data_IF_748475925171
#
_entry.id   IF_748475925171
#
_cell.length_a   1.000
_cell.length_b   1.000
_cell.length_c   1.000
_cell.angle_alpha   90.00
_cell.angle_beta   90.00
_cell.angle_gamma   90.00
#
_symmetry.space_group_name_H-M   'P 1'
#
loop_
_entity.id
_entity.type
_entity.pdbx_description
1 polymer ?
#
# COMPACT_ATOMS: atom_id res chain seq x y z
N UNK A 1 -25.75 -5.02 -20.11
CA UNK A 1 -26.37 -4.69 -19.02
C UNK A 1 -26.02 -5.55 -18.09
N UNK A 2 -25.64 -4.51 -16.88
CA UNK A 2 -25.30 -5.71 -15.66
C UNK A 2 -26.40 -6.47 -14.89
N UNK A 3 -26.53 -7.42 -14.62
CA UNK A 3 -27.47 -8.03 -13.43
C UNK A 3 -27.01 -7.40 -12.25
N UNK A 4 -27.84 -7.08 -11.63
CA UNK A 4 -27.79 -6.40 -10.25
C UNK A 4 -28.78 -7.32 -8.94
N UNK A 5 -28.24 -7.89 -8.33
CA UNK A 5 -28.40 -9.19 -7.52
C UNK A 5 -28.41 -8.10 -5.95
N UNK A 6 -29.41 -8.63 -4.85
CA UNK A 6 -29.51 -7.87 -3.84
C UNK A 6 -29.26 -8.85 -3.01
N UNK A 7 -28.40 -9.00 -1.77
CA UNK A 7 -29.13 -10.01 -0.74
C UNK A 7 -29.14 -9.24 0.46
N UNK A 8 -29.85 -8.42 1.49
CA UNK A 8 -29.57 -8.28 2.85
C UNK A 8 -29.51 -6.35 2.49
N UNK A 9 -30.37 -5.62 1.19
CA UNK A 9 -29.67 -4.69 0.63
C UNK A 9 -28.10 -4.19 0.58
N UNK A 10 -27.67 -5.47 0.05
CA UNK A 10 -25.89 -5.60 -0.32
C UNK A 10 -26.45 -5.56 -1.93
N UNK A 11 -25.43 -4.75 -2.65
CA UNK A 11 -25.45 -4.98 -4.12
C UNK A 11 -24.37 -5.80 -4.23
N UNK A 12 -24.97 -7.01 -4.92
CA UNK A 12 -24.03 -8.18 -5.30
C UNK A 12 -23.78 -7.83 -6.69
N UNK A 13 -22.16 -8.18 -7.53
CA UNK A 13 -21.79 -7.48 -8.70
C UNK A 13 -21.49 -9.02 -9.34
N UNK A 14 -21.99 -9.28 -10.42
CA UNK A 14 -21.77 -10.98 -10.75
C UNK A 14 -20.59 -11.45 -11.26
N UNK A 15 -19.60 -10.95 -10.39
CA UNK A 15 -18.14 -10.96 -10.70
C UNK A 15 -17.64 -11.06 -9.05
N UNK A 16 -17.10 -12.41 -8.67
CA UNK A 16 -16.54 -12.12 -6.98
C UNK A 16 -16.02 -11.10 -6.51
N UNK A 17 -15.50 -10.33 -7.46
CA UNK A 17 -14.67 -9.10 -6.15
C UNK A 17 -15.71 -8.14 -6.22
N UNK A 18 -15.81 -8.75 -4.62
CA UNK A 18 -16.37 -7.60 -3.57
C UNK A 18 -15.96 -6.15 -4.31
N UNK A 19 -16.12 -5.06 -3.89
CA UNK A 19 -15.58 -3.72 -4.63
C UNK A 19 -14.86 -3.60 -3.57
N UNK A 20 -13.44 -3.17 -3.10
CA UNK A 20 -13.21 -2.66 -1.80
C UNK A 20 -13.59 -2.14 -1.75
N UNK A 21 -14.02 -1.80 -0.12
CA UNK A 21 -14.93 -0.61 0.34
C UNK A 21 -14.24 0.83 -0.61
N UNK A 22 -15.13 1.90 -0.57
CA UNK A 22 -14.83 2.97 -0.97
C UNK A 22 -13.05 3.75 -0.64
N UNK A 23 -13.15 3.45 0.71
CA UNK A 23 -11.99 3.37 1.54
C UNK A 23 -10.85 2.86 1.64
N UNK A 24 -10.61 2.03 0.77
CA UNK A 24 -9.41 1.29 0.82
C UNK A 24 -8.37 1.90 -0.13
N UNK A 25 -6.96 2.28 0.51
CA UNK A 25 -5.46 3.02 -0.31
C UNK A 25 -5.06 2.01 -0.62
N UNK A 26 -4.33 1.52 -1.79
CA UNK A 26 -3.51 1.42 -2.16
C UNK A 26 -2.20 1.75 -2.36
N UNK A 27 -0.72 1.35 -1.48
CA UNK A 27 0.37 1.94 -1.26
C UNK A 27 1.22 0.80 -2.24
N UNK A 28 1.74 1.87 -3.45
CA UNK A 28 2.68 1.04 -3.49
C UNK A 28 3.99 1.58 -3.29
N UNK A 29 5.01 0.71 -3.15
CA UNK A 29 6.69 0.65 -2.37
C UNK A 29 7.49 0.09 -4.11
N UNK A 30 7.91 1.43 -4.39
CA UNK A 30 9.02 1.20 -5.37
C UNK A 30 10.52 0.59 -4.78
N UNK A 31 11.14 0.14 -5.81
CA UNK A 31 11.92 -0.70 -5.25
C UNK A 31 13.03 -0.21 -4.05
N UNK A 32 13.61 -1.02 -3.65
CA UNK A 32 14.12 -0.22 -2.38
C UNK A 32 15.07 -1.42 -2.20
N UNK A 33 16.57 -1.18 -3.00
CA UNK A 33 17.43 -2.64 -3.26
C UNK A 33 18.26 -2.86 -1.83
N UNK A 34 18.06 -2.28 -1.12
CA UNK A 34 19.03 -2.20 -0.01
C UNK A 34 18.50 -2.54 1.35
N UNK A 35 16.72 -2.59 1.31
CA UNK A 35 16.37 -3.24 2.51
C UNK A 35 15.91 -4.50 2.74
N UNK A 36 15.99 -5.03 3.15
CA UNK A 36 15.67 -6.64 4.19
C UNK A 36 13.99 -6.57 4.19
N UNK A 37 13.09 -7.45 3.37
CA UNK A 37 12.10 -7.29 3.50
C UNK A 37 11.56 -7.86 5.04
N UNK A 38 12.07 -8.13 6.07
CA UNK A 38 11.70 -7.80 7.34
C UNK A 38 12.06 -6.67 7.79
N UNK A 39 13.32 -5.72 7.23
CA UNK A 39 13.18 -4.57 7.74
C UNK A 39 11.94 -3.73 7.40
N UNK A 40 11.63 -3.51 6.29
CA UNK A 40 10.31 -3.31 5.16
C UNK A 40 9.15 -3.55 6.11
N UNK A 41 8.89 -4.70 6.49
CA UNK A 41 7.35 -4.69 7.47
C UNK A 41 7.62 -4.26 8.35
N UNK A 42 8.92 -4.13 9.43
CA UNK A 42 8.84 -3.35 10.32
C UNK A 42 8.85 -2.02 10.33
N UNK A 43 9.05 -1.70 9.34
CA UNK A 43 8.58 0.09 9.61
C UNK A 43 7.72 0.63 8.73
N UNK A 44 7.47 -0.65 7.77
CA UNK A 44 5.56 -0.48 7.20
C UNK A 44 4.44 -0.12 8.67
N UNK A 45 5.25 -1.53 9.76
CA UNK A 45 4.25 -1.18 11.12
C UNK A 45 4.20 -0.30 11.61
N UNK A 46 5.65 -0.16 12.12
CA UNK A 46 5.57 1.33 12.78
C UNK A 46 4.96 2.80 12.57
N UNK A 47 5.11 2.76 10.97
CA UNK A 47 4.84 3.91 10.58
C UNK A 47 3.61 4.40 9.70
N UNK A 48 2.77 3.18 9.59
CA UNK A 48 1.82 2.94 8.88
C UNK A 48 0.37 2.67 9.64
N UNK A 49 0.93 1.57 10.93
CA UNK A 49 -0.02 0.95 11.46
C UNK A 49 -1.04 2.31 12.18
N UNK A 50 -0.08 3.18 12.78
CA UNK A 50 -0.65 4.30 13.70
C UNK A 50 -1.75 5.43 12.80
N UNK A 51 -1.69 5.44 11.53
CA UNK A 51 -2.47 6.15 10.61
C UNK A 51 -3.63 5.20 9.71
N UNK A 52 -3.35 3.93 9.90
CA UNK A 52 -4.51 3.04 9.01
C UNK A 52 -4.35 1.70 9.38
N UNK A 53 -5.50 0.84 9.38
CA UNK A 53 -5.53 -0.66 9.59
C UNK A 53 -4.34 -1.11 8.06
N UNK A 54 -3.67 -2.31 7.98
CA UNK A 54 -3.13 -2.59 7.54
C UNK A 54 -4.19 -3.83 6.99
N UNK A 55 -4.71 -4.10 6.04
CA UNK A 55 -5.32 -5.10 5.59
C UNK A 55 -4.42 -6.25 4.80
N UNK A 56 -3.91 -6.20 4.09
CA UNK A 56 -2.69 -6.72 3.42
C UNK A 56 -1.21 -6.52 3.00
N UNK A 57 -0.09 -7.14 2.44
CA UNK A 57 1.04 -6.85 2.23
C UNK A 57 1.14 -7.83 1.32
N UNK A 58 1.47 -7.62 0.01
CA UNK A 58 1.83 -8.14 -1.28
C UNK A 58 3.12 -8.11 -1.59
N UNK A 59 3.92 -8.78 -1.56
CA UNK A 59 5.43 -9.09 -2.36
C UNK A 59 5.58 -9.58 -3.39
N UNK A 60 7.03 -9.87 -4.44
CA UNK A 60 6.78 -10.39 -5.40
C UNK A 60 7.58 -11.59 -4.70
N UNK A 61 7.59 -12.98 -4.72
CA UNK A 61 8.30 -13.98 -4.40
C UNK A 61 9.30 -14.67 -4.90
N UNK A 62 10.66 -14.57 -5.47
CA UNK A 62 11.28 -15.83 -6.60
C UNK A 62 11.37 -17.32 -6.20
N UNK A 63 10.19 -17.97 -6.93
CA UNK A 63 9.76 -19.34 -6.68
C UNK A 63 11.45 -20.12 -6.69
N UNK A 64 12.72 -20.18 -7.51
CA UNK A 64 13.78 -20.31 -7.32
C UNK A 64 14.87 -19.20 -6.04
N UNK A 65 14.74 -19.98 -4.80
CA UNK A 65 15.96 -19.37 -3.93
C UNK A 65 14.72 -19.33 -2.77
N UNK A 66 13.48 -18.69 -2.78
CA UNK A 66 12.63 -18.71 -1.66
C UNK A 66 12.93 -16.80 -1.65
N UNK A 67 13.73 -16.12 -2.08
CA UNK A 67 13.91 -14.49 -1.61
C UNK A 67 12.26 -13.99 -2.11
N UNK A 68 12.54 -13.13 -0.96
CA UNK A 68 10.81 -12.38 -1.46
C UNK A 68 11.53 -10.29 -1.93
N UNK A 69 11.54 -10.22 -2.26
CA UNK A 69 11.81 -9.10 -3.17
C UNK A 69 10.84 -7.51 -2.88
N UNK A 70 11.65 -6.63 -2.19
CA UNK A 70 11.15 -5.16 -1.71
C UNK A 70 10.06 -4.96 -2.73
N UNK A 71 10.63 -4.74 -4.18
CA UNK A 71 10.47 -4.22 -4.93
C UNK A 71 8.72 -4.90 -5.75
N UNK A 72 8.21 -3.84 -6.24
CA UNK A 72 6.71 -3.62 -6.69
C UNK A 72 5.84 -3.89 -5.52
N UNK A 73 6.33 -4.16 -3.93
CA UNK A 73 5.65 -4.42 -3.32
C UNK A 73 3.85 -3.50 -2.73
N UNK A 74 3.22 -4.48 -2.51
CA UNK A 74 1.79 -3.11 -2.23
C UNK A 74 1.16 -3.37 -0.80
N UNK A 75 0.66 -2.83 -0.53
CA UNK A 75 -0.21 -2.34 1.01
C UNK A 75 -1.40 -2.11 0.72
N UNK A 76 -2.10 -2.47 1.15
CA UNK A 76 -3.77 -2.44 1.27
C UNK A 76 -4.28 -2.11 2.31
N UNK A 77 -4.57 -0.63 2.69
CA UNK A 77 -4.91 -0.28 4.08
C UNK A 77 -5.90 0.75 4.18
N UNK A 78 -6.69 0.60 5.16
CA UNK A 78 -7.72 1.34 5.15
C UNK A 78 -7.42 2.88 6.41
N UNK A 79 -7.25 3.83 5.84
CA UNK A 79 -7.59 5.13 6.99
C UNK A 79 -7.80 4.80 8.02
N UNK A 80 -7.43 5.39 8.79
CA UNK A 80 -7.86 5.39 10.62
C UNK A 80 -9.01 6.48 10.53
N UNK A 81 -8.71 7.69 10.16
CA UNK A 81 -9.78 8.66 9.62
C UNK A 81 -9.67 9.06 8.34
N UNK A 82 -10.48 9.57 7.63
CA UNK A 82 -10.46 9.85 6.29
C UNK A 82 -9.67 11.20 5.89
N UNK A 83 -9.19 12.25 6.77
CA UNK A 83 -8.95 13.40 6.74
C UNK A 83 -7.26 12.64 7.00
N UNK A 84 -7.01 10.93 7.34
CA UNK A 84 -5.41 10.93 7.89
C UNK A 84 -4.59 11.16 6.52
N UNK A 85 -3.24 12.30 7.01
CA UNK A 85 -2.20 12.39 5.23
C UNK A 85 -1.10 10.88 5.91
N UNK A 86 -1.15 10.18 4.54
CA UNK A 86 -0.47 8.70 4.49
C UNK A 86 0.82 9.18 4.22
N UNK A 87 2.28 8.75 5.09
CA UNK A 87 3.16 9.76 4.53
C UNK A 87 3.76 9.22 3.17
N UNK A 88 4.39 9.74 2.50
CA UNK A 88 5.21 9.93 1.20
C UNK A 88 6.44 9.33 1.14
N UNK A 89 6.83 8.73 2.51
CA UNK A 89 8.30 8.32 2.26
C UNK A 89 8.37 7.29 3.88
N UNK A 90 8.73 6.51 3.85
CA UNK A 90 9.09 5.68 5.14
C UNK A 90 10.38 6.06 5.22
N UNK A 91 10.36 6.00 6.89
CA UNK A 91 12.29 6.34 7.19
C UNK A 91 12.38 4.91 7.18
N UNK A 92 14.01 4.96 7.04
CA UNK A 92 14.90 3.70 7.31
C UNK A 92 16.46 4.14 7.49
N UNK A 93 17.13 4.03 8.38
CA UNK A 93 18.25 3.86 8.39
C UNK A 93 19.18 4.30 7.33
N UNK A 94 19.18 3.28 6.08
CA UNK A 94 20.06 3.43 5.26
C UNK A 94 19.27 4.52 4.03
N UNK A 95 18.65 5.51 4.92
CA UNK A 95 17.62 6.51 3.65
C UNK A 95 16.07 6.84 3.91
N UNK A 96 15.29 7.10 2.55
CA UNK A 96 13.99 7.23 2.50
C UNK A 96 13.46 6.29 1.82
N UNK A 97 12.69 5.46 2.10
CA UNK A 97 11.97 4.80 1.01
C UNK A 97 10.20 5.34 0.61
N UNK A 98 10.09 5.65 -0.56
CA UNK A 98 8.73 6.05 -1.72
C UNK A 98 8.27 5.27 -1.29
N UNK A 99 6.95 6.41 -1.38
CA UNK A 99 5.21 5.77 -0.96
C UNK A 99 4.15 6.15 -2.08
N UNK A 100 3.76 5.64 -3.03
CA UNK A 100 2.99 5.98 -3.94
C UNK A 100 1.02 5.36 -3.91
N UNK A 101 0.20 6.27 -4.11
CA UNK A 101 -1.02 6.01 -3.64
C UNK A 101 -1.95 7.11 -4.40
N UNK A 102 -2.86 6.76 -4.43
CA UNK A 102 -4.18 7.53 -5.41
C UNK A 102 -4.11 9.06 -4.24
N UNK A 103 -4.20 9.93 -4.81
CA UNK A 103 -3.97 11.17 -4.15
C UNK A 103 -2.98 11.34 -2.94
N UNK A 104 -2.08 10.91 -3.33
CA UNK A 104 -0.55 11.28 -2.95
C UNK A 104 0.07 12.58 -3.21
N UNK A 105 0.51 13.54 -2.64
CA UNK A 105 1.16 14.72 -3.12
C UNK A 105 2.39 14.69 -4.14
N UNK A 106 2.83 15.09 -5.22
CA UNK A 106 3.91 14.95 -6.21
C UNK A 106 5.11 15.08 -5.20
N UNK A 107 5.45 13.79 -5.60
CA UNK A 107 6.81 13.52 -4.46
C UNK A 107 8.08 13.17 -5.51
N UNK A 108 9.25 13.64 -5.63
CA UNK A 108 10.31 13.57 -6.36
C UNK A 108 11.16 12.39 -5.71
N UNK A 109 11.28 11.36 -6.51
CA UNK A 109 11.80 9.69 -6.25
C UNK A 109 13.18 9.62 -5.96
N UNK A 110 13.97 11.08 -6.93
CA UNK A 110 15.37 10.99 -6.80
C UNK A 110 15.80 11.69 -5.85
N UNK A 111 15.21 13.24 -5.57
CA UNK A 111 15.80 14.37 -4.48
C UNK A 111 14.65 13.73 -3.09
N UNK A 112 14.17 13.10 -3.27
CA UNK A 112 13.46 12.81 -1.91
C UNK A 112 12.12 13.98 -1.00
N UNK A 113 12.41 15.24 -1.95
CA UNK A 113 11.54 16.36 -2.01
C UNK A 113 9.90 15.94 -2.40
N UNK A 114 8.92 17.26 -2.13
CA UNK A 114 7.75 17.11 -2.20
C UNK A 114 7.29 18.97 -3.07
N UNK A 115 6.58 18.39 -4.06
CA UNK A 115 6.40 19.68 -4.50
C UNK A 115 7.04 20.25 -5.81
N UNK A 116 7.83 19.43 -6.52
CA UNK A 116 8.52 19.67 -8.02
C UNK A 116 7.54 19.07 -8.85
#
# INVERSE_FOLDING_TARGET
MSLKLDYGNKQIYLYQTVKPEEDITVINVPNYRDVGILSMIKIIKDQIEPLATIFDICAWCKKKGKTIHSYGMKILVKKITPDAELPLFLEHDKGLVNLFYTGCKEACSYCKGVGH
#
